data_IF_254616785161
#
_entry.id   IF_254616785161
#
_cell.length_a   1.000
_cell.length_b   1.000
_cell.length_c   1.000
_cell.angle_alpha   90.00
_cell.angle_beta   90.00
_cell.angle_gamma   90.00
#
_symmetry.space_group_name_H-M   'P 1'
#
loop_
_entity.id
_entity.type
_entity.pdbx_description
1 polymer ?
#
# COMPACT_ATOMS: atom_id res chain seq x y z
N UNK A 1 -4.15 -15.65 -26.44
CA UNK A 1 -3.81 -14.25 -25.88
C UNK A 1 -3.21 -13.90 -24.65
N UNK A 2 -2.29 -13.34 -24.55
CA UNK A 2 -1.47 -13.58 -22.86
C UNK A 2 -2.10 -12.11 -22.71
N UNK A 3 -2.69 -11.77 -21.76
CA UNK A 3 -3.30 -10.18 -21.32
C UNK A 3 -1.08 -9.54 -20.62
N UNK A 4 -1.27 -8.38 -21.22
CA UNK A 4 -0.34 -7.41 -20.62
C UNK A 4 -0.12 -7.81 -19.27
N UNK A 5 0.89 -8.49 -18.96
CA UNK A 5 0.95 -8.05 -17.36
C UNK A 5 1.62 -7.07 -17.03
N UNK A 6 1.40 -6.61 -16.04
CA UNK A 6 2.03 -5.37 -15.41
C UNK A 6 2.62 -5.26 -14.76
N UNK A 7 3.60 -4.69 -13.94
CA UNK A 7 4.91 -5.30 -12.92
C UNK A 7 4.63 -4.34 -11.75
N UNK A 8 4.43 -5.09 -10.59
CA UNK A 8 4.30 -4.64 -9.41
C UNK A 8 5.54 -4.18 -8.74
N UNK A 9 5.64 -3.17 -8.45
CA UNK A 9 7.05 -2.32 -7.78
C UNK A 9 7.07 -1.67 -6.54
N UNK A 10 7.70 -1.91 -5.38
CA UNK A 10 7.65 -1.30 -4.49
C UNK A 10 8.61 0.18 -4.99
N UNK A 11 7.98 1.65 -4.31
CA UNK A 11 8.47 2.66 -4.48
C UNK A 11 9.42 2.90 -3.22
N UNK A 12 11.13 2.85 -3.17
CA UNK A 12 12.10 3.07 -2.36
C UNK A 12 11.21 4.16 -1.51
N UNK A 13 11.33 3.50 -0.05
CA UNK A 13 10.25 4.35 1.10
C UNK A 13 11.89 5.56 1.57
N UNK A 14 11.07 6.69 2.16
CA UNK A 14 11.88 7.55 2.83
C UNK A 14 12.62 8.52 1.69
N UNK A 15 13.74 9.07 1.81
CA UNK A 15 14.48 10.23 1.29
C UNK A 15 15.48 9.70 0.16
N UNK A 16 15.77 8.47 0.14
CA UNK A 16 17.08 7.51 -0.60
C UNK A 16 16.61 8.07 -2.44
N UNK A 17 15.51 8.41 -2.61
CA UNK A 17 15.46 8.88 -3.71
C UNK A 17 15.96 10.51 -4.50
N UNK A 18 17.08 10.43 -5.70
CA UNK A 18 17.52 11.50 -6.08
C UNK A 18 16.93 12.80 -5.94
N UNK A 19 16.68 14.06 -5.72
CA UNK A 19 15.42 14.96 -6.34
C UNK A 19 14.95 15.22 -7.62
N UNK A 20 15.73 15.27 -8.48
CA UNK A 20 14.92 14.89 -10.05
C UNK A 20 14.42 13.64 -10.16
N UNK A 21 14.45 12.62 -9.84
CA UNK A 21 13.90 10.97 -10.03
C UNK A 21 12.36 11.76 -8.81
N UNK A 22 12.88 11.68 -7.52
CA UNK A 22 11.92 11.99 -6.59
C UNK A 22 10.84 12.94 -7.45
N UNK A 23 11.09 13.92 -8.14
CA UNK A 23 10.12 14.85 -8.63
C UNK A 23 9.15 13.94 -10.00
N UNK A 24 10.05 13.70 -10.70
CA UNK A 24 8.89 12.63 -11.39
C UNK A 24 8.11 11.25 -11.16
N UNK A 25 8.77 10.86 -9.82
CA UNK A 25 7.86 10.03 -9.31
C UNK A 25 6.48 10.82 -8.50
N UNK A 26 7.13 11.35 -8.32
CA UNK A 26 5.77 12.67 -7.63
C UNK A 26 4.60 12.92 -8.59
N UNK A 27 5.19 13.21 -9.45
CA UNK A 27 4.22 13.31 -10.84
C UNK A 27 3.15 12.10 -11.19
N UNK A 28 4.11 11.27 -11.63
CA UNK A 28 3.28 10.13 -11.65
C UNK A 28 2.52 9.60 -10.62
N UNK A 29 2.82 9.82 -9.60
CA UNK A 29 2.22 9.34 -8.53
C UNK A 29 0.86 10.56 -8.13
N UNK A 30 0.94 11.69 -8.86
CA UNK A 30 -0.28 12.58 -8.89
C UNK A 30 -1.04 12.37 -9.59
N UNK A 31 -0.43 11.85 -10.80
CA UNK A 31 -1.39 11.58 -12.04
C UNK A 31 -2.20 10.53 -11.84
N UNK A 32 -1.47 9.55 -11.47
CA UNK A 32 -2.48 8.27 -11.60
C UNK A 32 -3.61 8.42 -10.17
N UNK A 33 -3.68 8.94 -8.92
CA UNK A 33 -4.15 9.28 -8.00
C UNK A 33 -5.14 10.39 -8.14
N UNK A 34 -5.00 11.64 -8.97
CA UNK A 34 -6.04 11.86 -9.53
C UNK A 34 -7.22 11.57 -10.55
N UNK A 35 -6.64 10.70 -11.20
CA UNK A 35 -7.26 9.98 -12.36
C UNK A 35 -7.95 8.77 -11.81
N UNK A 36 -7.60 8.09 -10.64
CA UNK A 36 -8.32 7.38 -9.63
C UNK A 36 -9.86 7.75 -8.73
N UNK A 37 -9.07 9.43 -8.06
CA UNK A 37 -10.58 10.09 -7.51
C UNK A 37 -11.26 10.59 -8.72
N UNK A 38 -11.19 10.37 -10.15
CA UNK A 38 -11.67 11.29 -11.01
C UNK A 38 -12.87 9.89 -11.15
N UNK A 39 -12.07 8.66 -11.93
CA UNK A 39 -12.92 7.23 -12.29
C UNK A 39 -13.92 6.68 -10.60
N UNK A 40 -13.79 6.92 -9.51
CA UNK A 40 -14.05 6.59 -8.70
C UNK A 40 -14.42 7.03 -7.60
N UNK A 41 -14.95 8.63 -7.22
CA UNK A 41 -14.50 9.05 -6.48
C UNK A 41 -15.49 8.20 -4.69
N UNK A 42 -16.17 7.95 -4.75
CA UNK A 42 -17.01 7.24 -3.93
C UNK A 42 -16.36 6.28 -3.22
N UNK A 43 -15.09 5.46 -3.93
CA UNK A 43 -14.05 4.95 -3.19
C UNK A 43 -12.92 5.36 -2.82
N UNK A 44 -12.81 6.81 -2.13
CA UNK A 44 -11.82 7.40 -1.32
C UNK A 44 -12.64 8.57 -0.47
N UNK A 45 -11.87 8.33 0.40
CA UNK A 45 -12.16 9.20 1.62
C UNK A 45 -11.68 11.13 1.56
N UNK A 46 -11.44 11.19 0.21
CA UNK A 46 -10.89 12.24 -0.20
C UNK A 46 -11.17 12.97 -2.03
N UNK A 47 -11.23 13.59 -2.25
CA UNK A 47 -11.65 14.24 -3.49
C UNK A 47 -10.67 14.97 -4.92
N UNK A 48 -10.85 15.08 -5.90
CA UNK A 48 -10.52 15.44 -6.80
C UNK A 48 -9.82 16.84 -6.81
N UNK A 49 -11.35 17.85 -6.37
CA UNK A 49 -10.90 19.22 -6.16
C UNK A 49 -10.34 18.94 -5.36
N UNK A 50 -10.03 18.75 -4.02
CA UNK A 50 -9.28 18.98 -2.97
C UNK A 50 -7.81 18.33 -3.05
N UNK A 51 -7.35 17.57 -4.14
CA UNK A 51 -5.75 17.04 -3.93
C UNK A 51 -5.46 17.52 -5.57
N UNK A 52 -6.46 18.06 -6.33
CA UNK A 52 -5.81 18.75 -7.62
C UNK A 52 -5.37 20.10 -7.08
N UNK A 53 -5.76 20.24 -5.66
CA UNK A 53 -5.08 21.54 -5.60
C UNK A 53 -3.69 21.70 -4.85
N UNK A 54 -2.99 20.05 -4.77
CA UNK A 54 -2.20 20.03 -3.94
C UNK A 54 -0.77 20.72 -4.58
N UNK A 55 0.33 21.28 -4.29
CA UNK A 55 1.55 21.66 -4.73
C UNK A 55 2.59 20.55 -5.06
N UNK A 56 3.49 20.61 -5.90
CA UNK A 56 4.47 19.86 -6.00
C UNK A 56 5.13 18.79 -4.26
N UNK A 57 5.66 20.00 -3.82
CA UNK A 57 6.07 19.32 -2.60
C UNK A 57 5.26 18.29 -1.36
N UNK A 58 3.76 18.54 -1.57
CA UNK A 58 2.80 18.10 -1.40
C UNK A 58 3.16 16.36 -1.36
N UNK A 59 2.92 16.01 -2.87
CA UNK A 59 3.00 14.86 -3.25
C UNK A 59 4.47 14.50 -2.99
N UNK A 60 6.03 14.83 -3.34
CA UNK A 60 7.07 14.61 -2.70
C UNK A 60 7.09 14.08 -1.03
N UNK A 61 6.17 14.69 -0.27
CA UNK A 61 6.01 14.54 1.22
C UNK A 61 5.31 12.87 1.15
N UNK A 62 4.41 12.79 0.29
CA UNK A 62 3.49 11.19 0.46
C UNK A 62 4.91 9.95 0.26
N UNK A 63 5.35 10.19 -0.90
CA UNK A 63 6.37 9.48 -1.58
C UNK A 63 7.78 9.36 -0.22
N UNK A 64 8.16 10.39 0.26
CA UNK A 64 9.20 10.26 1.27
C UNK A 64 8.79 10.13 2.89
N UNK A 65 7.33 9.93 3.00
CA UNK A 65 6.81 9.71 4.64
C UNK A 65 7.54 7.98 4.86
N UNK A 66 8.37 8.19 5.55
CA UNK A 66 9.29 6.92 6.13
C UNK A 66 8.33 5.86 6.77
N UNK A 67 6.52 6.13 6.60
CA UNK A 67 5.91 5.15 7.26
C UNK A 67 4.89 4.63 6.06
N UNK A 68 4.98 5.67 4.44
CA UNK A 68 4.15 4.93 3.49
C UNK A 68 5.26 3.94 2.86
N UNK A 69 4.46 2.75 2.66
CA UNK A 69 5.11 1.79 1.99
C UNK A 69 4.24 1.64 0.60
N UNK A 70 4.76 2.28 -0.20
CA UNK A 70 3.86 2.54 -1.74
C UNK A 70 4.35 1.20 -2.62
N UNK A 71 3.22 0.23 -2.98
CA UNK A 71 3.30 -0.04 -4.27
C UNK A 71 2.56 0.39 -5.49
N UNK A 72 3.52 0.11 -6.56
CA UNK A 72 2.57 0.60 -7.75
C UNK A 72 2.74 -0.12 -9.14
N UNK A 73 1.45 -0.81 -9.82
CA UNK A 73 1.50 -1.25 -11.01
C UNK A 73 1.55 -0.69 -12.00
N UNK A 74 2.63 -1.05 -12.85
CA UNK A 74 3.50 -0.19 -13.81
C UNK A 74 3.23 -0.88 -15.60
N UNK A 75 2.18 -0.06 -16.19
CA UNK A 75 1.68 -0.73 -17.67
C UNK A 75 3.15 -1.28 -18.51
N UNK A 76 3.30 -2.40 -18.76
CA UNK A 76 4.44 -2.41 -19.41
C UNK A 76 3.57 -2.55 -21.05
N UNK A 77 5.42 -1.23 -21.51
CA UNK A 77 5.06 -1.20 -23.29
C UNK A 77 5.39 -2.60 -24.06
N UNK A 78 4.99 -2.57 -25.05
CA UNK A 78 5.36 -3.98 -26.22
C UNK A 78 6.66 -3.94 -26.27
N UNK A 79 7.50 -3.52 -25.84
CA UNK A 79 8.93 -3.36 -26.42
C UNK A 79 9.81 -3.53 -25.53
N UNK A 80 10.02 -4.28 -24.84
CA UNK A 80 11.42 -4.47 -24.12
C UNK A 80 11.43 -6.31 -23.51
N UNK A 81 11.96 -6.74 -24.54
CA UNK A 81 12.56 -8.14 -24.04
C UNK A 81 13.64 -8.04 -23.00
N UNK A 82 13.68 -8.20 -21.94
CA UNK A 82 14.27 -8.48 -20.95
C UNK A 82 14.23 -9.35 -19.85
N UNK A 83 13.84 -11.01 -19.96
CA UNK A 83 14.32 -12.25 -18.91
C UNK A 83 15.73 -11.62 -18.70
N UNK A 84 15.78 -12.08 -17.24
CA UNK A 84 17.31 -11.73 -16.86
C UNK A 84 16.89 -11.00 -15.34
N UNK A 85 17.54 -11.87 -14.29
CA UNK A 85 18.25 -11.91 -13.21
C UNK A 85 17.44 -10.70 -11.96
N UNK A 86 16.84 -11.71 -11.17
CA UNK A 86 16.46 -10.94 -9.88
C UNK A 86 17.76 -10.97 -9.03
N UNK A 87 18.05 -9.54 -9.20
CA UNK A 87 19.52 -8.55 -8.38
C UNK A 87 18.23 -7.64 -8.10
N UNK A 88 18.53 -7.14 -6.96
CA UNK A 88 17.75 -5.63 -6.80
C UNK A 88 18.62 -4.63 -6.68
N UNK A 89 19.24 -4.12 -7.94
CA UNK A 89 19.14 -3.01 -8.16
C UNK A 89 18.32 -1.79 -7.95
N UNK A 90 18.29 -0.85 -7.51
CA UNK A 90 17.57 -0.14 -6.79
C UNK A 90 17.41 1.36 -7.85
N UNK A 91 19.05 1.27 -9.13
CA UNK A 91 18.78 2.32 -10.03
C UNK A 91 17.37 1.65 -11.21
N UNK A 92 17.35 0.30 -11.05
CA UNK A 92 16.74 -0.17 -11.95
C UNK A 92 14.96 -0.14 -11.74
N UNK A 93 14.87 -0.42 -10.51
CA UNK A 93 13.55 0.23 -9.84
C UNK A 93 12.70 1.46 -10.27
N UNK A 94 13.99 2.56 -9.83
CA UNK A 94 13.68 3.95 -9.98
C UNK A 94 13.17 4.14 -11.60
N UNK A 95 14.49 3.23 -12.45
CA UNK A 95 13.83 3.71 -14.19
C UNK A 95 13.21 3.12 -14.30
N UNK A 96 12.31 2.02 -13.94
CA UNK A 96 11.21 1.34 -14.22
C UNK A 96 10.16 2.41 -13.75
N UNK A 97 10.03 2.87 -12.52
CA UNK A 97 9.05 3.47 -11.62
C UNK A 97 8.60 5.01 -12.61
N UNK A 98 10.18 5.31 -13.68
CA UNK A 98 10.18 6.63 -13.99
C UNK A 98 9.23 6.36 -15.24
N UNK A 99 9.66 5.63 -16.20
CA UNK A 99 9.94 5.42 -17.44
C UNK A 99 8.50 4.52 -17.77
N UNK A 100 7.36 4.34 -16.54
CA UNK A 100 6.12 3.74 -17.20
C UNK A 100 5.03 4.27 -16.42
N UNK A 101 4.17 4.45 -17.61
CA UNK A 101 2.52 4.81 -16.60
C UNK A 101 2.18 3.86 -15.57
N UNK A 102 1.92 4.47 -14.15
CA UNK A 102 1.22 3.91 -12.81
C UNK A 102 0.14 3.88 -13.37
N UNK A 103 -0.49 2.65 -13.55
CA UNK A 103 -1.95 2.28 -13.60
C UNK A 103 -2.60 1.66 -12.24
N UNK A 104 -1.77 1.03 -11.08
CA UNK A 104 -2.85 0.62 -9.81
C UNK A 104 -1.72 1.21 -8.75
N UNK A 105 -2.10 1.24 -7.60
CA UNK A 105 -1.43 1.68 -6.58
C UNK A 105 -1.93 0.90 -5.30
N UNK A 106 -0.91 0.45 -4.09
CA UNK A 106 -1.58 0.01 -2.72
C UNK A 106 -0.28 0.79 -2.24
N UNK A 107 -1.20 1.84 -0.98
CA UNK A 107 -0.11 2.65 -0.25
C UNK A 107 -0.56 2.35 1.52
N UNK A 108 0.33 1.19 1.78
CA UNK A 108 0.34 0.80 3.55
C UNK A 108 0.78 1.90 4.14
N UNK A 109 0.68 1.78 5.34
CA UNK A 109 0.96 2.95 6.57
C UNK A 109 1.32 1.99 7.59
N UNK A 110 2.59 2.66 8.08
CA UNK A 110 3.33 1.37 8.77
C UNK A 110 4.72 1.35 8.64
N UNK A 111 5.38 0.49 9.48
CA UNK A 111 4.74 -0.46 10.85
C UNK A 111 4.75 0.34 11.88
N UNK A 112 3.77 0.36 13.19
CA UNK A 112 3.89 0.77 13.99
C UNK A 112 3.71 -0.47 14.76
N UNK A 113 4.54 -0.34 16.36
CA UNK A 113 4.49 -1.20 17.26
C UNK A 113 2.75 -1.23 17.90
N UNK A 114 2.35 -1.95 18.17
CA UNK A 114 1.22 -2.24 19.58
C UNK A 114 1.53 -2.15 20.42
N UNK A 115 0.51 -1.59 21.46
CA UNK A 115 1.11 -1.96 23.13
C UNK A 115 1.09 -3.59 23.58
N UNK A 116 2.34 -3.74 24.01
CA UNK A 116 2.92 -4.93 24.57
C UNK A 116 1.67 -5.78 25.62
N UNK A 117 1.23 -5.45 26.37
CA UNK A 117 -0.72 -5.23 26.85
C UNK A 117 -1.28 -6.33 25.90
N UNK A 118 -1.36 -6.19 24.70
CA UNK A 118 -2.10 -6.49 23.83
C UNK A 118 -3.65 -5.56 23.87
N UNK A 119 -3.65 -4.47 24.58
CA UNK A 119 -4.37 -3.70 24.31
C UNK A 119 -5.42 -2.97 22.73
N UNK A 120 -4.31 -3.39 22.11
CA UNK A 120 -4.65 -2.44 20.74
C UNK A 120 -4.46 -3.65 19.49
N UNK A 121 -4.52 -4.75 19.76
CA UNK A 121 -4.46 -6.18 18.78
C UNK A 121 -5.97 -6.47 18.52
N UNK A 122 -6.71 -5.94 19.20
CA UNK A 122 -7.78 -6.47 18.89
C UNK A 122 -8.90 -5.47 17.66
N UNK A 123 -7.67 -3.85 17.69
CA UNK A 123 -7.94 -3.10 16.75
C UNK A 123 -7.04 -2.54 16.16
N UNK A 124 -5.86 -3.01 15.17
CA UNK A 124 -4.55 -2.79 15.23
C UNK A 124 -4.61 -1.42 14.59
N UNK A 125 -6.14 -0.88 13.14
CA UNK A 125 -6.06 0.00 12.80
C UNK A 125 -6.18 1.14 13.43
N UNK A 126 -6.76 1.56 14.73
CA UNK A 126 -7.23 2.60 15.21
C UNK A 126 -5.77 3.26 16.28
N UNK A 127 -4.51 2.67 15.71
CA UNK A 127 -3.33 2.97 15.87
C UNK A 127 -2.75 4.28 15.14
N UNK A 128 -3.50 4.20 13.99
CA UNK A 128 -3.01 5.11 12.87
C UNK A 128 -4.32 6.41 13.10
N UNK A 129 -5.01 6.47 13.85
CA UNK A 129 -6.11 7.49 13.89
C UNK A 129 -6.08 8.65 14.62
N UNK A 130 -5.03 8.22 15.54
CA UNK A 130 -3.85 9.84 16.37
C UNK A 130 -2.90 9.92 15.81
N UNK A 131 -2.47 9.67 14.54
CA UNK A 131 -1.37 9.91 14.09
C UNK A 131 -0.95 11.41 13.57
N UNK A 132 0.06 11.95 13.75
CA UNK A 132 0.45 12.78 13.23
C UNK A 132 1.62 13.13 12.33
N UNK A 133 1.68 14.03 11.22
CA UNK A 133 2.41 13.89 10.14
C UNK A 133 4.12 13.83 10.68
N UNK A 134 4.46 13.99 11.96
CA UNK A 134 5.85 13.70 12.43
C UNK A 134 5.95 12.59 13.17
N UNK A 135 5.10 11.35 13.13
CA UNK A 135 5.58 9.87 13.41
C UNK A 135 6.29 8.86 13.04
N UNK A 136 7.72 8.90 13.91
CA UNK A 136 9.09 8.72 13.50
C UNK A 136 8.82 6.91 13.65
N UNK A 137 9.50 6.71 12.47
CA UNK A 137 9.85 4.80 12.58
C UNK A 137 10.76 4.80 13.97
N UNK A 138 10.36 3.81 14.49
CA UNK A 138 11.38 3.07 15.81
C UNK A 138 10.67 1.48 15.94
N UNK A 139 11.93 1.70 14.65
CA UNK A 139 12.22 -0.30 14.60
C UNK A 139 12.49 -1.06 15.75
N UNK A 140 12.91 -0.46 16.52
CA UNK A 140 12.75 -1.09 18.10
C UNK A 140 11.85 -1.50 18.86
N UNK A 141 10.81 -1.02 18.78
CA UNK A 141 9.89 -1.73 19.57
C UNK A 141 8.89 -2.68 18.57
N UNK A 142 9.48 -2.71 17.60
CA UNK A 142 8.53 -4.22 17.02
C UNK A 142 9.53 -5.12 17.21
N UNK A 143 10.42 -5.09 18.12
CA UNK A 143 11.48 -6.82 18.37
C UNK A 143 10.27 -7.59 19.64
N UNK A 144 10.17 -8.51 18.97
CA UNK A 144 9.12 -9.27 20.17
C UNK A 144 7.65 -8.91 20.43
N UNK A 145 7.66 -8.06 19.68
CA UNK A 145 6.02 -7.13 19.54
C UNK A 145 5.18 -7.19 18.44
N UNK A 146 4.11 -6.81 18.68
CA UNK A 146 3.07 -6.52 17.11
C UNK A 146 2.83 -5.61 16.66
N UNK A 147 3.63 -5.75 15.00
CA UNK A 147 3.58 -4.42 14.35
C UNK A 147 2.60 -4.79 13.50
N UNK A 148 1.85 -3.31 13.45
CA UNK A 148 0.65 -2.98 12.33
C UNK A 148 0.85 -2.10 11.25
N UNK A 149 0.34 -2.52 10.55
CA UNK A 149 -0.16 -2.13 8.83
C UNK A 149 -1.35 -1.69 8.62
N UNK A 150 -1.15 -0.07 7.99
CA UNK A 150 -3.12 -0.15 7.10
C UNK A 150 -2.82 0.50 5.52
N UNK A 151 -4.03 -0.07 4.66
CA UNK A 151 -3.94 -0.04 3.59
C UNK A 151 -4.49 1.83 3.60
N UNK A 152 -3.89 2.63 3.43
CA UNK A 152 -4.25 4.51 3.00
C UNK A 152 -5.05 4.58 1.98
N UNK A 153 -4.70 3.86 0.76
CA UNK A 153 -4.94 4.27 -0.59
C UNK A 153 -4.64 2.42 -1.57
N UNK A 154 -5.56 2.39 -2.24
CA UNK A 154 -5.59 1.13 -3.02
C UNK A 154 -6.88 1.78 -4.34
N UNK A 155 -6.14 1.06 -5.20
CA UNK A 155 -6.72 1.68 -7.09
C UNK A 155 -6.24 0.81 -7.93
N UNK A 156 -6.87 0.11 -9.00
CA UNK A 156 -6.61 0.10 -10.54
C UNK A 156 -7.18 0.61 -11.32
N UNK A 157 -6.72 1.81 -12.22
CA UNK A 157 -7.34 2.26 -13.12
C UNK A 157 -8.57 1.65 -14.01
N UNK A 158 -9.32 2.39 -14.11
CA UNK A 158 -10.40 1.45 -15.12
C UNK A 158 -9.96 0.92 -16.23
N UNK A 159 -8.92 0.82 -17.16
CA UNK A 159 -8.52 0.39 -17.99
C UNK A 159 -7.77 -0.71 -18.02
N UNK A 160 -7.18 -0.86 -16.60
CA UNK A 160 -6.13 -1.91 -15.99
C UNK A 160 -6.57 -2.94 -15.54
N UNK A 161 -8.09 -2.53 -15.23
CA UNK A 161 -9.04 -4.01 -14.29
C UNK A 161 -9.18 -4.93 -15.00
N UNK A 162 -9.48 -5.85 -14.22
CA UNK A 162 -9.61 -7.40 -14.72
C UNK A 162 -8.87 -8.03 -15.43
N UNK A 163 -7.51 -7.38 -14.86
CA UNK A 163 -5.95 -8.50 -15.33
C UNK A 163 -5.41 -8.85 -13.92
N UNK A 164 -6.56 -9.29 -13.31
CA UNK A 164 -5.27 -9.49 -12.05
C UNK A 164 -4.52 -8.65 -11.44
N UNK A 165 -4.18 -7.67 -11.37
CA UNK A 165 -3.40 -6.88 -10.74
C UNK A 165 -3.60 -6.04 -9.70
N UNK A 166 -5.28 -5.83 -9.08
CA UNK A 166 -5.08 -5.95 -7.78
C UNK A 166 -5.37 -6.80 -7.22
N UNK A 167 -5.32 -7.98 -7.46
CA UNK A 167 -4.77 -9.46 -6.44
C UNK A 167 -3.22 -9.16 -6.06
N UNK A 168 -2.38 -8.68 -7.13
CA UNK A 168 -1.11 -8.96 -6.93
C UNK A 168 -0.27 -7.88 -6.11
N UNK A 169 -0.97 -6.38 -6.62
CA UNK A 169 -1.20 -5.49 -5.46
C UNK A 169 -0.85 -5.84 -4.09
N UNK A 170 -2.09 -6.12 -3.78
CA UNK A 170 -2.62 -6.80 -2.18
C UNK A 170 -1.32 -7.90 -1.64
N UNK A 171 -1.13 -9.05 -2.93
CA UNK A 171 0.02 -9.97 -2.20
C UNK A 171 1.26 -9.46 -2.52
N UNK A 172 1.94 -8.69 -3.13
CA UNK A 172 3.06 -8.26 -3.31
C UNK A 172 3.19 -7.25 -2.02
N UNK A 173 2.33 -6.21 -2.02
CA UNK A 173 3.03 -5.62 -0.91
C UNK A 173 2.26 -6.07 0.78
N UNK A 174 1.37 -6.92 1.18
CA UNK A 174 1.28 -7.73 2.35
C UNK A 174 2.72 -8.76 2.21
N UNK A 175 2.83 -9.44 1.56
CA UNK A 175 4.08 -10.54 1.46
C UNK A 175 5.48 -9.48 2.07
N UNK A 176 5.51 -8.47 1.06
CA UNK A 176 6.64 -7.87 1.34
C UNK A 176 6.85 -7.12 2.77
N UNK A 177 5.59 -6.24 3.53
CA UNK A 177 5.71 -5.37 4.66
C UNK A 177 5.95 -6.83 5.75
N UNK A 178 5.13 -7.74 5.70
CA UNK A 178 5.10 -8.89 6.31
C UNK A 178 6.67 -9.72 6.84
N UNK A 179 7.13 -9.74 5.90
CA UNK A 179 9.31 -9.83 5.55
C UNK A 179 9.45 -8.92 6.11
N UNK A 180 9.60 -7.96 5.96
CA UNK A 180 10.14 -6.38 6.57
C UNK A 180 9.98 -6.96 8.02
N UNK A 181 8.84 -6.51 8.61
CA UNK A 181 8.42 -6.62 10.14
C UNK A 181 9.01 -7.79 10.94
N UNK A 182 8.91 -9.14 10.31
CA UNK A 182 9.30 -10.28 10.86
C UNK A 182 11.30 -9.77 10.93
N UNK A 183 11.58 -9.71 9.74
CA UNK A 183 13.43 -9.54 9.97
C UNK A 183 13.61 -8.46 10.40
N UNK A 184 12.70 -7.47 11.10
CA UNK A 184 12.78 -6.59 12.02
C UNK A 184 12.66 -7.15 13.81
N UNK A 185 12.24 -8.02 13.42
CA UNK A 185 11.97 -9.14 15.15
C UNK A 185 10.35 -9.31 15.55
N UNK A 186 9.58 -8.42 14.71
CA UNK A 186 8.22 -8.74 15.15
C UNK A 186 7.60 -10.05 15.27
N UNK A 187 6.71 -10.28 16.77
CA UNK A 187 6.36 -11.38 16.70
C UNK A 187 5.38 -12.52 15.74
N UNK A 188 4.37 -10.91 15.47
CA UNK A 188 2.91 -11.04 14.87
C UNK A 188 3.29 -9.84 14.41
N UNK A 189 1.97 -9.62 12.66
CA UNK A 189 1.78 -8.73 11.85
C UNK A 189 0.38 -8.30 11.62
N UNK A 190 -0.37 -7.65 11.70
CA UNK A 190 -1.15 -7.48 11.81
C UNK A 190 -1.44 -6.28 10.44
N UNK A 191 -2.17 -6.38 9.34
CA UNK A 191 -2.42 -5.67 8.18
C UNK A 191 -3.64 -5.71 7.89
N UNK A 192 -4.31 -4.58 8.44
CA UNK A 192 -5.92 -4.16 7.80
C UNK A 192 -6.09 -3.18 6.44
N UNK A 193 -6.79 -4.00 5.95
CA UNK A 193 -7.24 -3.13 4.55
C UNK A 193 -8.63 -2.54 4.89
N UNK A 194 -9.24 -1.87 5.26
CA UNK A 194 -10.41 -0.94 5.18
C UNK A 194 -10.94 -0.58 4.31
N UNK A 195 -12.54 -0.47 4.12
CA UNK A 195 -13.12 -0.69 2.78
C UNK A 195 -14.57 -0.46 2.76
N UNK A 196 -15.13 0.74 2.39
CA UNK A 196 -17.20 0.75 2.42
C UNK A 196 -17.30 -0.34 2.46
N UNK A 197 -18.50 -0.36 3.35
CA UNK A 197 -19.26 -1.92 3.47
C UNK A 197 -19.66 -2.09 1.74
N UNK A 198 -20.02 -0.97 1.49
CA UNK A 198 -20.44 -1.07 -0.12
C UNK A 198 -19.74 -1.62 -1.13
N UNK A 199 -18.89 -1.28 -0.93
CA UNK A 199 -17.81 -1.85 -2.22
C UNK A 199 -17.53 -3.25 -2.54
N UNK A 200 -18.40 -3.34 -2.64
CA UNK A 200 -18.38 -5.44 -3.13
C UNK A 200 -17.41 -5.93 -4.03
N UNK A 201 -17.07 -4.88 -4.87
CA UNK A 201 -15.75 -5.40 -5.46
C UNK A 201 -14.52 -5.35 -5.15
N UNK A 202 -14.24 -4.57 -3.87
CA UNK A 202 -12.87 -4.61 -3.23
C UNK A 202 -12.89 -5.37 -1.93
N UNK A 203 -14.24 -5.86 -1.34
CA UNK A 203 -14.55 -6.64 -0.64
C UNK A 203 -14.33 -8.44 -1.12
N UNK A 204 -14.83 -8.61 -2.37
CA UNK A 204 -14.22 -9.95 -3.14
C UNK A 204 -12.64 -9.88 -3.41
N UNK A 205 -12.08 -8.59 -3.64
CA UNK A 205 -11.05 -8.77 -4.05
C UNK A 205 -10.16 -9.65 -2.67
N UNK A 206 -10.43 -8.60 -1.91
CA UNK A 206 -9.62 -8.85 -0.23
C UNK A 206 -9.42 -9.74 0.09
N UNK A 207 -10.68 -10.59 -0.14
CA UNK A 207 -10.88 -11.70 0.41
C UNK A 207 -10.57 -13.14 -0.08
N UNK A 208 -10.25 -12.68 -2.11
CA UNK A 208 -9.49 -13.56 -2.57
C UNK A 208 -8.08 -13.49 -3.02
N UNK A 209 -7.17 -12.55 -2.21
CA UNK A 209 -5.64 -12.10 -2.30
C UNK A 209 -5.49 -12.40 -0.86
N UNK A 210 -6.30 -12.68 0.40
CA UNK A 210 -5.81 -12.81 1.49
C UNK A 210 -5.83 -14.52 1.83
N UNK A 211 -4.56 -15.50 1.45
CA UNK A 211 -4.78 -16.91 1.83
C UNK A 211 -4.98 -16.92 3.49
N UNK A 212 -5.80 -17.79 3.68
CA UNK A 212 -6.64 -18.11 5.21
C UNK A 212 -7.53 -16.91 5.10
N UNK A 213 -8.68 -17.61 5.80
CA UNK A 213 -9.73 -16.93 6.06
C UNK A 213 -9.43 -15.63 6.97
N UNK A 214 -9.35 -14.14 6.09
CA UNK A 214 -9.52 -13.37 6.96
C UNK A 214 -10.30 -12.86 8.00
N UNK A 215 -9.98 -12.05 9.12
CA UNK A 215 -10.76 -11.70 9.93
C UNK A 215 -11.92 -10.74 9.23
N UNK A 216 -12.99 -10.88 9.13
CA UNK A 216 -14.24 -9.66 8.89
C UNK A 216 -14.17 -9.06 10.02
N UNK A 217 -14.34 -7.90 10.30
CA UNK A 217 -14.94 -6.96 11.35
C UNK A 217 -15.80 -5.68 10.35
N UNK A 218 -17.46 -5.65 10.85
CA UNK A 218 -17.90 -4.57 10.40
C UNK A 218 -17.49 -3.80 11.31
N UNK A 219 -17.36 -2.90 10.90
CA UNK A 219 -17.15 -1.47 11.78
C UNK A 219 -18.46 0.18 11.54
N UNK A 220 -18.80 -0.01 12.48
CA UNK A 220 -19.38 1.49 12.63
C UNK A 220 -18.89 2.36 12.77
N UNK A 221 -17.99 3.07 12.25
CA UNK A 221 -17.72 4.55 12.98
C UNK A 221 -18.85 5.74 12.40
N UNK A 222 -18.78 6.97 13.45
CA UNK A 222 -19.86 7.81 13.48
C UNK A 222 -19.93 8.01 12.06
N UNK A 223 -19.87 8.35 11.31
CA UNK A 223 -20.05 8.70 9.78
C UNK A 223 -20.10 7.88 8.71
N UNK A 224 -19.49 6.36 8.90
CA UNK A 224 -19.14 5.62 7.63
C UNK A 224 -19.40 4.19 7.81
N UNK A 225 -20.09 3.58 7.80
CA UNK A 225 -20.06 1.82 7.54
C UNK A 225 -19.05 1.32 6.73
N UNK A 226 -17.53 0.98 7.66
CA UNK A 226 -16.51 0.63 7.05
C UNK A 226 -16.42 -1.10 7.31
N UNK A 227 -16.04 -1.82 6.71
CA UNK A 227 -15.48 -3.13 6.60
C UNK A 227 -14.24 -3.18 7.23
N UNK A 228 -13.87 -3.37 7.97
CA UNK A 228 -12.34 -3.52 8.28
C UNK A 228 -11.95 -5.26 7.66
N UNK A 229 -10.46 -5.85 7.04
CA UNK A 229 -10.45 -6.80 6.52
C UNK A 229 -9.28 -6.72 7.31
N UNK A 230 -8.72 -7.76 8.39
CA UNK A 230 -7.89 -7.79 9.09
C UNK A 230 -6.96 -9.28 8.16
N UNK A 231 -5.28 -9.04 7.94
CA UNK A 231 -4.70 -10.35 7.48
C UNK A 231 -3.92 -10.34 9.04
N UNK A 232 -3.83 -11.17 9.53
CA UNK A 232 -3.04 -11.48 11.14
C UNK A 232 -2.22 -12.62 10.48
N UNK A 233 -0.54 -12.62 10.43
CA UNK A 233 0.57 -13.50 10.18
C UNK A 233 0.66 -13.66 11.41
N UNK A 234 0.89 -14.77 12.31
CA UNK A 234 1.52 -15.34 13.69
C UNK A 234 2.59 -16.27 12.67
N UNK A 235 4.21 -16.13 13.42
CA UNK A 235 4.96 -17.43 13.26
C UNK A 235 4.30 -18.07 14.49
N UNK A 236 3.76 -19.09 13.76
CA UNK A 236 4.43 -20.31 14.63
C UNK A 236 6.05 -21.05 14.47
N UNK A 237 6.84 -20.74 15.52
CA UNK A 237 7.57 -20.77 16.14
C UNK A 237 7.78 -22.20 16.21
N UNK A 238 8.75 -22.81 14.77
CA UNK A 238 9.75 -24.43 14.70
C UNK A 238 10.70 -24.49 15.78
#
# INVERSE_FOLDING_TARGET
MNPKTATVVRVPPGTNIPPLTLAVLSQNFRKARLAALQADPSAFSSSYERESQFDDAAWARRLQNPLAQTFVALAKNRTSPTEGCEDDHIDDDLKLLSDHPWVGMVVLLGPRALAADGSESASPWKVFSSMGPSSTLDMSSLVSGEAAYFAASMFVLPEARKQGIGRRLVVKSVETVGKDAMNFGARKVNISLLVSANNAPAISLYQSSLEGAPEIEELQEKDLVTVAMAKTTELVTI
#
